data_IF_137328959366
#
_entry.id   IF_137328959366
#
_cell.length_a   1.000
_cell.length_b   1.000
_cell.length_c   1.000
_cell.angle_alpha   90.00
_cell.angle_beta   90.00
_cell.angle_gamma   90.00
#
_symmetry.space_group_name_H-M   'P 1'
#
loop_
_entity.id
_entity.type
_entity.pdbx_description
1 polymer ?
#
# COMPACT_ATOMS: atom_id res chain seq x y z
N UNK A 1 -29.87 6.77 -3.71
CA UNK A 1 -29.08 5.82 -2.97
C UNK A 1 -28.58 4.71 -3.14
N UNK A 2 -27.03 4.78 -4.40
CA UNK A 2 -26.30 3.38 -5.30
C UNK A 2 -25.90 2.23 -4.26
N UNK A 3 -26.90 0.74 -4.02
CA UNK A 3 -26.42 0.02 -2.74
C UNK A 3 -25.55 -0.74 -3.45
N UNK A 4 -25.41 -0.60 -5.30
CA UNK A 4 -24.35 -1.28 -5.31
C UNK A 4 -22.75 -1.08 -5.65
N UNK A 5 -22.43 0.24 -4.99
CA UNK A 5 -21.39 0.85 -5.04
C UNK A 5 -20.57 0.80 -3.65
N UNK A 6 -21.61 0.95 -2.95
CA UNK A 6 -21.25 0.18 -1.83
C UNK A 6 -20.69 -1.10 -1.49
N UNK A 7 -21.06 -1.96 -2.07
CA UNK A 7 -20.16 -3.59 -2.18
C UNK A 7 -19.36 -3.90 -2.86
N UNK A 8 -18.96 -3.32 -3.59
CA UNK A 8 -17.68 -3.38 -4.37
C UNK A 8 -16.65 -2.51 -3.59
N UNK A 9 -16.85 -1.61 -2.91
CA UNK A 9 -15.79 -0.94 -2.18
C UNK A 9 -15.33 -1.49 -1.21
N UNK A 10 -16.23 -2.13 -0.07
CA UNK A 10 -16.30 -3.22 0.91
C UNK A 10 -15.17 -3.98 0.47
N UNK A 11 -15.74 -4.97 -0.86
CA UNK A 11 -15.15 -6.15 -1.15
C UNK A 11 -13.32 -6.02 -1.45
N UNK A 12 -13.21 -4.86 -2.04
CA UNK A 12 -11.50 -4.18 -2.12
C UNK A 12 -11.20 -4.23 -1.01
N UNK A 13 -11.53 -3.34 0.06
CA UNK A 13 -11.14 -3.30 1.11
C UNK A 13 -10.76 -4.60 2.20
N UNK A 14 -11.90 -5.53 2.13
CA UNK A 14 -11.82 -6.72 2.63
C UNK A 14 -10.55 -8.04 2.34
N UNK A 15 -10.27 -7.53 1.08
CA UNK A 15 -9.43 -8.33 0.19
C UNK A 15 -8.37 -7.81 0.12
N UNK A 16 -7.71 -6.33 0.68
CA UNK A 16 -6.55 -6.10 0.80
C UNK A 16 -6.24 -6.28 1.85
N UNK A 17 -7.40 -6.08 3.34
CA UNK A 17 -7.33 -6.28 4.58
C UNK A 17 -6.35 -7.95 4.92
N UNK A 18 -7.84 -9.06 4.08
CA UNK A 18 -7.36 -10.50 4.18
C UNK A 18 -5.45 -10.96 3.33
N UNK A 19 -5.00 -9.82 2.44
CA UNK A 19 -4.23 -10.26 1.90
C UNK A 19 -3.39 -9.71 2.72
N UNK A 20 -3.17 -8.54 3.18
CA UNK A 20 -2.26 -7.75 4.26
C UNK A 20 -2.15 -8.79 5.49
N UNK A 21 -3.39 -9.51 6.06
CA UNK A 21 -3.34 -9.77 7.36
C UNK A 21 -2.51 -11.39 7.21
N UNK A 22 -2.67 -12.39 5.82
CA UNK A 22 -1.86 -13.13 5.34
C UNK A 22 -0.29 -13.10 5.21
N UNK A 23 -0.14 -11.93 4.56
CA UNK A 23 1.32 -11.23 4.68
C UNK A 23 2.15 -11.16 6.00
N UNK A 24 1.10 -10.82 6.86
CA UNK A 24 1.41 -10.72 7.88
C UNK A 24 1.88 -11.74 8.71
N UNK A 25 1.32 -13.02 8.95
CA UNK A 25 1.21 -14.08 9.34
C UNK A 25 2.21 -14.82 8.96
N UNK A 26 2.46 -14.86 7.90
CA UNK A 26 3.58 -15.41 6.82
C UNK A 26 4.74 -15.06 7.69
N UNK A 27 5.09 -13.50 7.20
CA UNK A 27 6.26 -12.84 7.71
C UNK A 27 5.98 -12.62 9.96
N UNK A 28 5.73 -13.16 10.34
CA UNK A 28 5.59 -13.46 11.67
C UNK A 28 5.94 -14.75 11.47
N UNK A 29 5.30 -15.53 11.45
CA UNK A 29 5.99 -17.43 11.22
C UNK A 29 7.34 -17.72 10.57
N UNK A 30 7.69 -16.82 9.57
CA UNK A 30 9.36 -16.72 8.84
C UNK A 30 10.12 -16.36 9.78
N UNK A 31 9.55 -15.18 10.85
CA UNK A 31 11.00 -14.52 11.88
C UNK A 31 10.91 -15.76 12.96
N UNK A 32 10.10 -16.20 13.27
CA UNK A 32 9.93 -17.26 14.47
C UNK A 32 10.78 -18.33 14.22
N UNK A 33 10.34 -18.63 13.02
CA UNK A 33 10.61 -20.49 13.03
C UNK A 33 12.11 -19.88 12.19
N UNK A 34 12.57 -19.41 11.73
CA UNK A 34 13.88 -18.71 11.36
C UNK A 34 15.11 -18.69 12.51
N UNK A 35 14.75 -18.57 13.44
CA UNK A 35 15.19 -18.11 15.07
C UNK A 35 15.05 -19.77 15.78
N UNK A 36 14.29 -19.98 15.90
CA UNK A 36 13.84 -21.29 16.52
C UNK A 36 14.24 -22.42 16.20
N UNK A 37 14.42 -22.58 14.71
CA UNK A 37 14.65 -23.60 13.87
C UNK A 37 16.28 -23.30 13.60
N UNK A 38 16.97 -22.66 14.34
CA UNK A 38 18.55 -21.99 14.28
C UNK A 38 18.76 -21.82 12.63
N UNK A 39 18.06 -21.72 11.66
CA UNK A 39 18.44 -21.09 10.50
C UNK A 39 19.43 -20.25 9.82
N UNK A 40 19.89 -19.45 11.10
CA UNK A 40 21.12 -18.11 11.04
C UNK A 40 22.09 -18.94 11.39
N UNK A 41 21.82 -20.33 11.87
CA UNK A 41 23.39 -21.01 12.29
C UNK A 41 24.01 -21.87 11.18
N UNK A 42 22.86 -22.17 10.48
CA UNK A 42 23.14 -23.56 9.45
C UNK A 42 24.36 -22.56 8.45
N UNK A 43 24.55 -23.50 7.52
CA UNK A 43 25.36 -23.42 5.91
C UNK A 43 24.36 -21.93 5.24
N UNK A 44 25.50 -21.36 4.56
CA UNK A 44 24.63 -20.33 3.40
C UNK A 44 23.41 -20.78 2.64
N UNK A 45 24.84 -21.81 1.92
CA UNK A 45 23.58 -22.84 1.22
C UNK A 45 21.85 -23.39 1.92
N UNK A 46 22.04 -23.73 2.96
CA UNK A 46 20.61 -23.81 3.52
C UNK A 46 19.41 -22.46 3.88
N UNK A 47 20.31 -21.82 4.16
CA UNK A 47 19.81 -20.21 4.50
C UNK A 47 19.32 -19.59 3.11
N UNK A 48 19.94 -19.69 2.05
CA UNK A 48 19.58 -19.46 0.74
C UNK A 48 17.97 -20.05 0.38
N UNK A 49 18.42 -21.46 0.73
CA UNK A 49 17.10 -22.46 0.39
C UNK A 49 16.23 -21.98 0.79
N UNK A 50 15.86 -22.08 2.58
CA UNK A 50 15.07 -21.27 2.94
C UNK A 50 14.21 -19.92 2.46
N UNK A 51 15.22 -19.03 2.67
CA UNK A 51 14.85 -17.76 1.68
C UNK A 51 13.88 -18.01 0.60
N UNK A 52 14.47 -18.86 -0.57
CA UNK A 52 13.86 -19.01 -1.76
C UNK A 52 12.29 -19.63 -1.20
N UNK A 53 12.10 -20.80 -0.74
CA UNK A 53 10.55 -21.19 -0.31
C UNK A 53 10.17 -20.07 0.38
N UNK A 54 10.52 -19.07 1.18
CA UNK A 54 9.58 -18.26 1.80
C UNK A 54 9.31 -17.03 0.89
N UNK A 55 10.33 -16.92 -0.66
CA UNK A 55 9.80 -15.77 -0.99
C UNK A 55 8.96 -16.56 -2.56
N UNK A 56 8.85 -17.63 -1.99
CA UNK A 56 7.55 -18.67 -3.24
C UNK A 56 6.32 -18.06 -2.41
N UNK A 57 6.40 -18.85 -1.49
CA UNK A 57 4.98 -18.85 -0.60
C UNK A 57 4.86 -17.35 -0.89
N UNK A 58 5.52 -16.03 -0.32
CA UNK A 58 4.83 -14.72 -0.12
C UNK A 58 4.77 -13.84 -1.78
N UNK A 59 5.06 -14.35 -2.81
CA UNK A 59 5.25 -14.07 -4.26
C UNK A 59 3.73 -13.99 -4.61
N UNK A 60 2.84 -14.43 -4.34
CA UNK A 60 1.10 -14.60 -4.99
C UNK A 60 0.60 -13.39 -4.61
N UNK A 61 1.11 -13.29 -3.19
CA UNK A 61 0.11 -12.17 -2.02
C UNK A 61 0.94 -11.01 -2.37
N UNK A 62 2.15 -10.92 -2.84
CA UNK A 62 2.42 -9.77 -2.96
C UNK A 62 2.21 -8.71 -4.39
N UNK A 63 2.05 -9.79 -5.39
CA UNK A 63 1.39 -9.83 -6.67
C UNK A 63 -0.19 -9.32 -6.60
N UNK A 64 -0.82 -10.34 -5.69
CA UNK A 64 -1.93 -9.75 -5.75
C UNK A 64 -2.38 -8.52 -4.79
N UNK A 65 -1.56 -8.05 -3.65
CA UNK A 65 -1.48 -6.72 -3.09
C UNK A 65 -0.84 -5.93 -4.41
N UNK A 66 -0.19 -6.04 -5.07
CA UNK A 66 0.27 -4.82 -5.80
C UNK A 66 -0.87 -4.35 -6.94
N UNK A 67 -1.85 -5.49 -7.14
CA UNK A 67 -2.88 -5.68 -8.29
C UNK A 67 -4.50 -4.77 -7.45
N UNK A 68 -4.45 -5.32 -6.40
CA UNK A 68 -5.69 -4.63 -5.57
C UNK A 68 -5.19 -3.23 -5.51
N UNK A 69 -3.54 -3.04 -5.03
CA UNK A 69 -3.15 -1.32 -4.70
C UNK A 69 -3.47 -0.49 -6.43
N UNK A 70 -2.58 -1.11 -7.43
CA UNK A 70 -3.51 -0.50 -8.97
C UNK A 70 -4.70 0.02 -8.91
N UNK A 71 -5.87 -0.53 -8.23
CA UNK A 71 -6.89 -0.54 -8.45
C UNK A 71 -7.51 0.55 -7.76
N UNK A 72 -6.84 0.34 -6.04
CA UNK A 72 -7.36 1.45 -5.14
C UNK A 72 -7.56 3.00 -5.37
N UNK A 73 -5.97 2.52 -5.51
CA UNK A 73 -5.89 4.47 -6.14
C UNK A 73 -6.28 5.37 -7.04
N UNK A 74 -6.07 4.86 -8.19
CA UNK A 74 -7.17 5.45 -9.31
C UNK A 74 -8.75 5.46 -8.56
N UNK A 75 -9.33 4.47 -8.56
CA UNK A 75 -11.00 4.95 -7.95
C UNK A 75 -10.99 6.19 -7.17
N UNK A 76 -9.75 6.62 -6.18
CA UNK A 76 -9.80 8.02 -5.81
C UNK A 76 -10.58 9.53 -6.45
N UNK A 77 -9.39 9.30 -7.34
CA UNK A 77 -9.79 10.19 -8.64
C UNK A 77 -10.16 10.15 -9.36
N UNK A 78 -10.91 9.03 -10.18
CA UNK A 78 -11.33 8.56 -11.26
C UNK A 78 -12.64 8.23 -11.32
N UNK A 79 -13.95 8.95 -11.77
CA UNK A 79 -15.60 8.01 -12.08
C UNK A 79 -15.05 6.86 -12.57
N UNK A 80 -16.17 5.78 -12.09
CA UNK A 80 -16.03 4.33 -12.15
C UNK A 80 -15.92 4.00 -14.05
N UNK A 81 -16.71 4.94 -14.91
CA UNK A 81 -15.89 4.80 -16.60
C UNK A 81 -14.63 4.61 -16.80
N UNK A 82 -14.16 5.83 -16.53
CA UNK A 82 -12.27 5.92 -16.82
C UNK A 82 -11.40 4.91 -15.26
N UNK A 83 -12.00 4.67 -14.34
CA UNK A 83 -11.48 3.26 -13.72
C UNK A 83 -11.28 2.55 -14.51
N UNK A 84 -12.11 1.45 -14.82
CA UNK A 84 -12.04 0.56 -16.11
C UNK A 84 -10.62 0.47 -17.35
N UNK A 85 -11.07 1.95 -18.27
CA UNK A 85 -10.14 2.06 -19.46
C UNK A 85 -8.51 2.26 -18.52
N UNK A 86 -8.49 2.80 -16.94
CA UNK A 86 -7.30 2.92 -16.56
C UNK A 86 -6.48 1.81 -16.44
N UNK A 87 -7.65 0.88 -15.72
CA UNK A 87 -6.89 -0.44 -14.67
C UNK A 87 -6.56 -1.43 -15.96
N UNK A 88 -7.53 -1.36 -16.99
CA UNK A 88 -7.31 -1.96 -18.23
C UNK A 88 -5.69 -1.63 -18.99
N UNK A 89 -5.31 0.19 -18.56
CA UNK A 89 -4.29 0.10 -19.66
C UNK A 89 -2.95 -0.34 -18.77
N UNK A 90 -3.28 0.22 -17.10
CA UNK A 90 -2.38 -0.61 -16.01
C UNK A 90 -2.31 -1.79 -16.13
N UNK A 91 -2.94 -2.93 -16.22
CA UNK A 91 -2.55 -4.26 -16.54
C UNK A 91 -2.28 -4.81 -17.84
N UNK A 92 -2.63 -3.83 -18.48
CA UNK A 92 -2.32 -4.14 -20.01
C UNK A 92 -0.49 -4.09 -20.24
N UNK A 93 -0.13 -2.66 -19.90
CA UNK A 93 1.35 -2.01 -20.18
C UNK A 93 1.89 -3.03 -18.67
N UNK A 94 1.47 -3.40 -17.95
CA UNK A 94 2.34 -4.36 -16.55
C UNK A 94 2.75 -6.05 -17.56
N UNK A 95 1.48 -6.47 -17.94
CA UNK A 95 1.75 -7.67 -19.08
C UNK A 95 2.42 -7.18 -20.24
N UNK A 96 2.85 -6.39 -21.01
CA UNK A 96 3.45 -6.12 -21.84
C UNK A 96 5.32 -5.68 -21.21
N UNK A 97 5.08 -5.30 -20.58
CA UNK A 97 6.31 -5.59 -19.35
C UNK A 97 6.48 -6.76 -18.94
N UNK A 98 5.64 -7.54 -18.78
CA UNK A 98 5.92 -8.94 -17.88
C UNK A 98 6.44 -9.86 -19.24
N UNK A 99 6.24 -9.44 -20.34
CA UNK A 99 6.31 -9.98 -21.41
C UNK A 99 7.91 -9.79 -22.07
N UNK A 100 7.98 -8.48 -22.13
CA UNK A 100 9.38 -8.08 -22.30
C UNK A 100 10.88 -8.19 -21.26
N UNK A 101 10.49 -8.08 -19.94
CA UNK A 101 11.35 -7.93 -19.10
C UNK A 101 11.04 -8.57 -17.65
N UNK A 102 10.21 -9.39 -17.94
CA UNK A 102 10.36 -10.49 -16.56
C UNK A 102 9.19 -9.63 -15.84
N UNK A 103 8.38 -10.62 -15.06
CA UNK A 103 7.18 -10.06 -13.85
C UNK A 103 7.45 -9.30 -13.27
N UNK A 104 9.10 -9.26 -12.52
CA UNK A 104 9.45 -8.41 -11.33
C UNK A 104 9.39 -6.39 -12.08
N UNK A 105 9.68 -6.63 -13.28
CA UNK A 105 10.02 -5.15 -13.70
C UNK A 105 8.19 -4.32 -14.01
N UNK A 106 7.61 -5.37 -14.46
CA UNK A 106 6.35 -5.11 -14.34
C UNK A 106 5.64 -4.82 -12.96
N UNK A 107 6.26 -5.51 -12.18
CA UNK A 107 5.32 -5.19 -10.91
C UNK A 107 6.02 -3.99 -10.13
N UNK A 108 6.97 -4.13 -10.49
CA UNK A 108 8.24 -2.61 -10.25
C UNK A 108 7.31 -1.07 -10.66
N UNK A 109 6.92 -1.26 -12.21
CA UNK A 109 6.04 -0.31 -12.61
C UNK A 109 5.28 0.00 -12.60
N UNK A 110 4.27 -0.87 -12.16
CA UNK A 110 2.96 -0.88 -11.94
C UNK A 110 2.92 -0.10 -9.99
N UNK A 111 3.82 -0.83 -9.41
CA UNK A 111 3.79 0.25 -7.97
C UNK A 111 4.41 1.55 -8.09
N UNK A 112 5.21 1.76 -9.06
CA UNK A 112 5.83 2.84 -8.94
C UNK A 112 4.92 4.55 -9.74
N UNK A 113 3.89 3.60 -10.57
CA UNK A 113 2.66 4.14 -10.87
C UNK A 113 2.09 4.84 -10.44
N UNK A 114 1.32 3.80 -9.52
CA UNK A 114 0.82 3.81 -8.59
C UNK A 114 1.10 4.40 -7.23
N UNK A 115 2.34 4.40 -6.89
CA UNK A 115 2.94 5.47 -6.08
C UNK A 115 2.82 6.70 -6.20
N UNK A 116 2.78 7.65 -8.00
CA UNK A 116 2.85 8.81 -8.48
C UNK A 116 2.25 9.16 -8.24
N UNK A 117 0.32 8.33 -8.35
CA UNK A 117 -0.89 8.67 -8.48
C UNK A 117 -1.23 8.68 -6.99
N UNK A 118 -0.73 7.74 -6.10
CA UNK A 118 -0.68 8.35 -4.89
C UNK A 118 -0.13 9.56 -3.93
N UNK A 119 0.85 9.39 -4.54
CA UNK A 119 1.17 11.21 -4.54
C UNK A 119 0.72 12.31 -4.38
N UNK A 120 0.04 12.67 -5.95
CA UNK A 120 -1.29 13.13 -6.58
C UNK A 120 -2.26 13.61 -5.88
N UNK A 121 -2.80 12.45 -5.22
CA UNK A 121 -3.99 12.19 -4.39
C UNK A 121 -3.42 12.67 -3.11
N UNK A 122 -2.57 12.31 -2.32
CA UNK A 122 -2.24 13.01 -1.14
C UNK A 122 -1.97 14.74 -1.20
N UNK A 123 -1.51 14.89 -2.32
CA UNK A 123 -1.15 16.56 -2.85
C UNK A 123 -2.30 17.30 -2.30
N UNK A 124 -3.39 16.79 -3.42
CA UNK A 124 -4.50 16.89 -3.65
C UNK A 124 -5.68 16.85 -2.02
N UNK A 125 -5.66 15.99 -1.72
CA UNK A 125 -6.21 15.66 -0.62
C UNK A 125 -5.87 16.59 0.81
N UNK A 126 -4.21 17.32 0.51
CA UNK A 126 -3.91 18.45 1.24
C UNK A 126 -4.28 19.79 1.03
N UNK A 127 -4.55 19.84 0.06
CA UNK A 127 -5.14 21.27 -0.80
C UNK A 127 -6.47 21.08 -0.16
N UNK A 128 -6.90 20.50 0.29
CA UNK A 128 -8.22 20.53 0.28
C UNK A 128 -9.53 20.22 -0.38
N UNK A 129 -9.03 19.79 -1.57
CA UNK A 129 -9.48 19.57 -2.82
C UNK A 129 -10.94 18.70 -2.81
N UNK A 130 -12.09 19.23 -3.24
CA UNK A 130 -13.73 18.57 -3.22
C UNK A 130 -13.60 17.61 -4.43
N UNK A 131 -12.64 17.47 -5.52
CA UNK A 131 -12.59 16.99 -6.59
C UNK A 131 -12.27 15.41 -5.75
N UNK A 132 -11.95 14.95 -5.32
CA UNK A 132 -11.71 13.83 -4.74
C UNK A 132 -12.99 12.74 -3.87
N UNK A 133 -13.28 11.99 -5.07
CA UNK A 133 -14.19 11.30 -4.49
C UNK A 133 -14.03 10.16 -2.96
N UNK A 134 -14.10 10.19 -1.67
CA UNK A 134 -14.07 9.80 -0.70
C UNK A 134 -15.68 9.60 0.31
N UNK A 135 -15.73 8.10 0.67
CA UNK A 135 -16.96 7.89 1.00
C UNK A 135 -17.34 8.20 2.53
N UNK A 136 -16.36 9.47 3.18
CA UNK A 136 -16.25 9.71 4.40
C UNK A 136 -16.31 11.35 4.48
N UNK A 137 -16.73 12.15 5.11
CA UNK A 137 -16.79 13.68 5.17
C UNK A 137 -16.09 14.12 6.11
N UNK A 138 -15.11 14.36 6.06
CA UNK A 138 -13.88 15.21 6.90
C UNK A 138 -12.48 15.48 6.23
N UNK A 139 -12.03 16.68 6.47
CA UNK A 139 -10.43 17.09 5.64
C UNK A 139 -9.13 15.80 6.26
N UNK A 140 -9.54 15.51 7.61
CA UNK A 140 -8.41 14.97 8.36
C UNK A 140 -8.60 13.73 8.03
N UNK A 141 -9.27 12.87 7.57
CA UNK A 141 -10.22 11.72 7.84
C UNK A 141 -9.43 11.18 6.29
N UNK A 142 -9.56 12.05 5.13
CA UNK A 142 -9.31 11.74 3.83
C UNK A 142 -8.11 12.11 3.84
N UNK A 143 -7.03 12.98 4.34
CA UNK A 143 -5.97 12.63 4.18
C UNK A 143 -4.79 11.83 5.17
N UNK A 144 -5.44 11.03 6.29
CA UNK A 144 -5.23 10.10 6.87
C UNK A 144 -5.39 8.60 6.03
N UNK A 145 -6.62 8.19 5.52
CA UNK A 145 -6.65 7.66 4.76
C UNK A 145 -5.58 7.33 3.34
N UNK A 146 -5.56 8.66 2.92
CA UNK A 146 -4.40 8.99 1.84
C UNK A 146 -2.75 8.46 2.48
N UNK A 147 -2.56 9.03 3.54
CA UNK A 147 -1.06 8.10 4.06
C UNK A 147 -1.17 7.15 4.29
N UNK A 148 -1.96 6.54 4.92
CA UNK A 148 -2.07 4.75 5.39
C UNK A 148 -1.84 4.09 3.45
N UNK A 149 -2.53 4.57 2.51
CA UNK A 149 -2.60 4.14 1.33
C UNK A 149 -1.03 4.24 0.84
N UNK A 150 -0.55 5.44 0.97
CA UNK A 150 1.23 5.94 0.66
C UNK A 150 1.74 4.67 1.15
N UNK A 151 1.67 4.78 2.66
CA UNK A 151 2.54 3.54 3.28
C UNK A 151 2.75 2.60 3.17
N UNK A 152 1.21 1.69 2.80
CA UNK A 152 1.35 0.15 2.40
C UNK A 152 1.76 0.22 1.03
N UNK A 153 1.96 1.36 -0.10
CA UNK A 153 2.67 1.48 -1.10
C UNK A 153 3.69 1.48 -0.84
N UNK A 154 4.34 2.04 -0.27
CA UNK A 154 5.76 2.50 -0.11
C UNK A 154 6.51 1.07 0.85
N UNK A 155 6.03 0.36 1.96
CA UNK A 155 5.94 -0.86 2.15
C UNK A 155 6.27 -2.34 1.09
N UNK A 156 5.66 -2.51 0.44
CA UNK A 156 5.54 -3.21 -0.88
C UNK A 156 6.67 -2.82 -1.73
N UNK A 157 6.67 -1.67 -2.12
CA UNK A 157 7.98 -1.37 -2.75
C UNK A 157 8.77 -1.38 -2.17
N UNK A 158 9.44 -1.00 -1.13
CA UNK A 158 10.20 -1.46 -0.54
C UNK A 158 11.26 -3.09 -0.39
N UNK A 159 10.00 -4.12 0.10
CA UNK A 159 10.31 -5.78 -0.24
C UNK A 159 11.16 -5.45 -1.54
N UNK A 160 11.21 -4.83 -2.50
CA UNK A 160 11.61 -5.17 -4.12
C UNK A 160 12.91 -4.20 -4.05
N UNK A 161 13.23 -3.19 -3.13
CA UNK A 161 14.56 -2.80 -2.43
C UNK A 161 15.34 -2.99 -1.84
N UNK A 162 15.34 -4.30 -1.14
CA UNK A 162 15.63 -4.48 0.45
C UNK A 162 16.99 -5.00 -0.23
N UNK A 163 17.81 -5.10 -1.64
CA UNK A 163 18.92 -5.01 -1.85
C UNK A 163 19.63 -3.44 -1.67
N UNK A 164 19.52 -2.69 -1.79
CA UNK A 164 20.06 -1.53 -1.08
C UNK A 164 19.82 -1.04 0.14
N UNK A 165 20.20 -1.50 0.74
CA UNK A 165 20.36 -1.01 2.85
C UNK A 165 20.17 0.27 3.00
N UNK A 166 20.88 0.97 2.32
CA UNK A 166 20.60 2.40 2.42
C UNK A 166 19.02 3.35 2.24
N UNK A 167 18.67 2.67 0.85
CA UNK A 167 17.22 3.03 0.77
C UNK A 167 16.08 2.11 1.30
N UNK A 168 16.78 0.96 1.55
CA UNK A 168 15.41 0.08 2.22
C UNK A 168 15.17 0.61 3.86
N UNK A 169 16.13 1.50 4.32
CA UNK A 169 15.97 1.70 6.37
C UNK A 169 15.08 3.38 5.52
N UNK A 170 15.28 4.07 4.88
CA UNK A 170 14.65 5.09 4.69
C UNK A 170 13.29 4.97 3.94
N UNK A 171 13.33 4.03 3.20
CA UNK A 171 11.43 3.60 2.94
C UNK A 171 11.26 2.88 4.14
N UNK A 172 11.69 2.29 4.83
CA UNK A 172 11.51 1.90 5.98
C UNK A 172 10.44 2.44 6.77
N UNK A 173 11.30 3.63 7.13
CA UNK A 173 11.02 4.80 8.38
C UNK A 173 9.99 5.85 7.53
N UNK A 174 10.20 6.15 6.75
CA UNK A 174 9.13 6.76 5.85
C UNK A 174 7.62 5.79 5.32
N UNK A 175 8.04 4.99 5.30
CA UNK A 175 6.60 3.83 5.82
C UNK A 175 5.86 3.74 6.60
N UNK A 176 6.68 3.84 7.84
CA UNK A 176 6.50 3.53 9.07
C UNK A 176 5.44 4.86 9.46
N UNK A 177 6.28 6.05 9.33
CA UNK A 177 5.96 7.63 9.57
C UNK A 177 4.42 7.41 8.96
N UNK A 178 4.54 7.82 7.68
CA UNK A 178 3.20 7.58 7.09
C UNK A 178 1.69 6.43 7.50
N UNK A 179 2.27 5.48 7.57
CA UNK A 179 1.26 4.86 8.03
C UNK A 179 0.58 5.17 9.67
N UNK A 180 1.47 5.06 10.57
CA UNK A 180 1.20 5.61 11.87
C UNK A 180 0.18 7.16 12.16
N UNK A 181 1.26 7.99 10.92
CA UNK A 181 -0.09 9.30 10.82
C UNK A 181 -1.05 9.31 10.01
N UNK A 182 -0.79 8.36 9.33
CA UNK A 182 -2.30 8.16 8.45
C UNK A 182 -3.28 7.40 9.69
N UNK A 183 -2.89 6.52 10.38
CA UNK A 183 -3.88 6.27 10.97
C UNK A 183 -4.43 7.04 12.86
N UNK A 184 -3.51 7.75 12.97
CA UNK A 184 -3.24 8.87 13.62
C UNK A 184 -4.75 10.15 13.17
N UNK A 185 -4.35 10.20 11.95
CA UNK A 185 -5.60 11.86 11.75
C UNK A 185 -6.88 10.67 10.91
N UNK A 186 -7.25 9.46 10.81
CA UNK A 186 -8.07 8.44 10.28
C UNK A 186 -9.23 8.39 11.42
N UNK A 187 -8.46 7.57 12.57
CA UNK A 187 -9.07 7.09 13.98
C UNK A 187 -9.52 8.32 14.99
N UNK A 188 -8.33 9.21 15.17
CA UNK A 188 -8.41 10.58 15.95
C UNK A 188 -8.88 12.03 15.04
N UNK A 189 -9.86 11.56 13.95
CA UNK A 189 -10.12 13.27 13.79
C UNK A 189 -10.81 13.86 14.01
N UNK A 190 -12.06 13.58 14.67
CA UNK A 190 -12.38 14.49 15.56
C UNK A 190 -11.61 15.32 16.98
N UNK A 191 -11.01 14.50 17.46
CA UNK A 191 -9.68 15.17 18.10
C UNK A 191 -8.77 16.07 17.92
N UNK A 192 -8.11 15.51 16.73
CA UNK A 192 -6.95 16.48 15.86
C UNK A 192 -7.74 17.63 15.28
N UNK A 193 -8.63 17.18 15.23
CA UNK A 193 -9.68 18.40 14.35
C UNK A 193 -9.81 19.71 15.48
N UNK A 194 -10.55 18.86 16.51
CA UNK A 194 -10.70 19.87 17.83
C UNK A 194 -9.31 20.57 18.48
N UNK A 195 -8.46 19.66 18.84
CA UNK A 195 -7.07 20.21 18.59
C UNK A 195 -6.28 21.39 18.12
N UNK A 196 -6.77 20.94 16.69
CA UNK A 196 -5.91 22.14 15.93
C UNK A 196 -6.72 23.34 15.59
N UNK A 197 -7.95 23.20 16.11
CA UNK A 197 -9.13 24.72 16.49
C UNK A 197 -8.65 25.54 17.56
N UNK A 198 -8.21 24.59 18.56
CA UNK A 198 -7.99 25.22 20.03
C UNK A 198 -6.48 25.87 19.75
N UNK A 199 -5.46 25.32 19.16
CA UNK A 199 -4.13 26.00 18.53
C UNK A 199 -4.51 27.15 17.66
N UNK A 200 -4.90 27.33 16.77
CA UNK A 200 -5.58 28.37 16.19
C UNK A 200 -6.24 29.36 17.05
N UNK A 201 -6.78 29.39 18.29
CA UNK A 201 -7.16 30.46 19.14
C UNK A 201 -6.42 30.58 19.95
N UNK A 202 -5.07 30.41 20.57
CA UNK A 202 -4.17 30.70 21.12
C UNK A 202 -3.54 31.94 20.09
N UNK A 203 -3.70 32.81 20.53
CA UNK A 203 -3.17 34.26 20.30
C UNK A 203 -1.26 34.18 20.20
#
# INVERSE_FOLDING_TARGET
MNKRRGSWDFYLILATVAVLFIISLICIYGMFYFKLAQIHQLDPAAKLAYMNRMNMVIAPFLVGLVLLLGICVPKRLLPAVWLNRFALLLAGGGIAIALGWGVKAALIAVLSASCLLQFVVLFLAAMGSEALHFEKSGYWLRLGSSLIHLGIILFVLDLFFHRRTALHLFLFWLTTGATVLGMIFSFYSPTVSAFMKKMRKIP
#
